data_IF_743993278631
#
_entry.id   IF_743993278631
#
_cell.length_a   1.000
_cell.length_b   1.000
_cell.length_c   1.000
_cell.angle_alpha   90.00
_cell.angle_beta   90.00
_cell.angle_gamma   90.00
#
_symmetry.space_group_name_H-M   'P 1'
#
loop_
_entity.id
_entity.type
_entity.pdbx_description
1 polymer ?
#
# COMPACT_ATOMS: atom_id res chain seq x y z
N UNK A 1 4.31 -4.20 10.21
CA UNK A 1 5.44 -3.92 9.42
C UNK A 1 5.89 -4.63 8.67
N UNK A 2 6.53 -3.85 7.88
CA UNK A 2 6.59 -3.77 6.20
C UNK A 2 8.19 -4.64 6.20
N UNK A 3 7.91 -6.01 6.65
CA UNK A 3 9.21 -7.28 6.77
C UNK A 3 9.69 -7.15 5.25
N UNK A 4 8.83 -7.30 4.32
CA UNK A 4 9.50 -8.21 3.33
C UNK A 4 9.72 -6.93 2.45
N UNK A 5 9.92 -5.15 2.48
CA UNK A 5 10.11 -4.45 1.32
C UNK A 5 11.38 -4.19 1.80
N UNK A 6 11.43 -4.13 0.52
CA UNK A 6 13.38 -3.57 0.47
C UNK A 6 13.22 -2.47 0.01
N UNK A 7 12.39 -2.14 -0.16
CA UNK A 7 12.26 -0.31 -0.96
C UNK A 7 10.75 0.19 -0.41
N UNK A 8 10.82 1.50 -0.24
CA UNK A 8 9.01 1.58 0.59
C UNK A 8 8.91 2.65 1.03
N UNK A 9 7.83 3.54 0.46
CA UNK A 9 7.35 4.92 0.64
C UNK A 9 6.46 4.59 1.60
N UNK A 10 6.01 5.65 2.46
CA UNK A 10 5.27 5.81 2.73
C UNK A 10 3.84 6.83 2.67
N UNK A 11 3.12 6.61 2.25
CA UNK A 11 2.20 7.53 1.27
C UNK A 11 1.23 7.97 2.13
N UNK A 12 1.00 8.09 3.11
CA UNK A 12 0.06 8.36 4.40
C UNK A 12 -0.17 8.08 5.91
N UNK A 13 -0.98 8.52 7.08
CA UNK A 13 -1.39 7.40 8.27
C UNK A 13 -2.27 8.12 8.16
N UNK A 14 -3.23 7.85 9.15
CA UNK A 14 -4.87 7.97 9.74
C UNK A 14 -4.45 8.81 11.24
N UNK A 15 -5.23 9.50 11.86
CA UNK A 15 -4.68 10.12 13.42
C UNK A 15 -3.97 9.52 13.93
N UNK A 16 -2.85 10.28 14.79
CA UNK A 16 -1.78 9.05 15.24
C UNK A 16 -1.91 9.16 16.46
N UNK A 17 -3.08 9.99 16.60
CA UNK A 17 -3.27 10.50 18.16
C UNK A 17 -4.63 9.42 18.67
N UNK A 18 -4.61 8.65 18.08
CA UNK A 18 -5.72 7.36 17.93
C UNK A 18 -5.21 6.02 18.72
N UNK A 19 -5.50 5.19 19.41
CA UNK A 19 -5.19 3.97 19.60
C UNK A 19 -4.94 3.56 18.67
N UNK A 20 -5.57 3.75 17.50
CA UNK A 20 -6.21 2.51 16.55
C UNK A 20 -5.53 3.66 15.54
N UNK A 21 -4.44 3.33 14.35
CA UNK A 21 -3.84 3.68 13.26
C UNK A 21 -3.78 3.03 12.05
N UNK A 22 -4.34 3.47 10.98
CA UNK A 22 -3.87 2.91 9.55
C UNK A 22 -2.69 3.65 8.73
N UNK A 23 -2.03 3.24 8.27
CA UNK A 23 -0.77 3.49 7.38
C UNK A 23 -0.58 2.88 6.63
N UNK A 24 -0.83 3.64 5.10
CA UNK A 24 -0.57 3.33 3.60
C UNK A 24 0.75 3.62 3.18
N UNK A 25 1.71 2.17 2.77
CA UNK A 25 2.66 2.63 2.14
C UNK A 25 2.55 1.66 0.52
N UNK A 26 3.70 1.86 -0.32
CA UNK A 26 4.17 1.57 -1.62
C UNK A 26 5.40 0.85 -1.89
N UNK A 27 6.06 -0.10 -2.06
CA UNK A 27 7.09 -0.27 -2.11
C UNK A 27 7.22 -1.88 -2.94
N UNK A 28 8.53 -2.38 -3.56
CA UNK A 28 8.89 -3.18 -3.98
C UNK A 28 9.89 -4.39 -2.51
N UNK A 29 8.76 -5.88 -2.71
CA UNK A 29 9.58 -6.96 -2.03
C UNK A 29 10.63 -6.94 -2.99
N UNK A 30 11.42 -8.37 -2.14
CA UNK A 30 12.84 -9.08 -2.56
C UNK A 30 12.70 -9.67 -4.40
N UNK A 31 11.56 -9.45 -4.81
CA UNK A 31 10.92 -10.39 -5.95
C UNK A 31 10.62 -9.19 -6.72
N UNK A 32 10.73 -8.23 -6.79
CA UNK A 32 10.73 -6.95 -7.25
C UNK A 32 8.83 -6.93 -7.54
N UNK A 33 8.27 -7.54 -6.60
CA UNK A 33 6.61 -7.30 -7.06
C UNK A 33 6.56 -6.46 -6.17
N UNK A 34 5.39 -5.17 -7.14
CA UNK A 34 4.98 -4.09 -6.50
C UNK A 34 3.89 -4.49 -5.84
N UNK A 35 4.21 -3.70 -4.26
CA UNK A 35 3.25 -4.06 -3.15
C UNK A 35 2.62 -2.45 -2.47
N UNK A 36 1.02 -2.47 -2.47
CA UNK A 36 0.62 -1.57 -1.81
C UNK A 36 -0.43 -1.93 -0.75
N UNK A 37 -0.09 -1.87 0.30
CA UNK A 37 -0.27 -2.16 1.79
C UNK A 37 -0.91 -1.08 2.70
N UNK A 38 -2.15 -1.75 3.85
CA UNK A 38 -2.55 -0.66 4.75
C UNK A 38 -1.95 -1.66 5.32
N UNK A 39 -1.31 -1.16 6.84
CA UNK A 39 -1.16 -1.51 7.84
C UNK A 39 -2.49 -1.03 8.88
N UNK A 40 -3.32 -1.99 9.34
CA UNK A 40 -4.35 -1.17 10.33
C UNK A 40 -3.23 -1.77 12.04
N UNK A 41 -2.66 -0.89 12.60
CA UNK A 41 -2.30 -1.48 13.85
C UNK A 41 -3.20 -0.49 15.07
N UNK A 42 -3.39 -1.61 15.93
CA UNK A 42 -4.36 -1.31 16.89
C UNK A 42 -3.33 -1.27 18.74
N UNK A 43 -2.78 -0.30 18.88
CA UNK A 43 -1.64 -0.17 19.84
C UNK A 43 -2.17 -0.58 21.31
N UNK A 44 -3.86 -1.09 21.65
CA UNK A 44 -4.23 -1.34 22.95
C UNK A 44 -5.01 -2.89 23.15
N UNK A 45 -4.74 -3.36 21.41
CA UNK A 45 -5.02 -4.87 21.35
C UNK A 45 -4.53 -5.23 20.26
N UNK A 46 -2.88 -5.25 20.38
CA UNK A 46 -2.17 -5.75 18.99
C UNK A 46 -2.53 -7.36 18.61
N UNK A 47 -3.24 -7.97 18.57
CA UNK A 47 -3.77 -8.74 18.55
C UNK A 47 -5.55 -8.57 17.31
N UNK A 48 -5.56 -7.52 17.28
CA UNK A 48 -6.52 -7.20 16.52
C UNK A 48 -6.11 -6.20 15.12
N UNK A 49 -4.73 -5.97 15.24
CA UNK A 49 -3.70 -5.75 13.72
C UNK A 49 -4.02 -6.92 12.71
N UNK A 50 -3.93 -5.80 12.12
CA UNK A 50 -4.04 -6.75 10.45
C UNK A 50 -2.98 -5.75 9.34
N UNK A 51 -3.13 -6.34 8.17
CA UNK A 51 -2.65 -5.70 7.17
C UNK A 51 -3.42 -6.27 5.48
N UNK A 52 -3.56 -5.51 4.73
CA UNK A 52 -3.62 -6.09 3.44
C UNK A 52 -3.02 -5.63 2.44
N UNK A 53 -2.61 -6.29 1.62
CA UNK A 53 -2.01 -6.15 0.59
C UNK A 53 -2.37 -6.37 -0.97
N UNK A 54 -2.24 -5.23 -1.84
CA UNK A 54 -2.09 -5.30 -2.96
C UNK A 54 -1.70 -5.72 -3.39
N UNK A 55 -0.67 -6.84 -4.61
CA UNK A 55 0.31 -7.83 -5.00
C UNK A 55 0.27 -7.56 -6.06
N UNK A 56 1.42 -6.80 -7.09
CA UNK A 56 1.66 -7.00 -8.91
C UNK A 56 2.91 -7.57 -9.20
N UNK A 57 2.70 -8.30 -9.39
CA UNK A 57 3.71 -9.45 -9.79
C UNK A 57 4.97 -8.62 -10.90
N UNK A 58 5.96 -8.81 -11.08
CA UNK A 58 7.19 -8.18 -12.07
C UNK A 58 6.96 -7.73 -12.94
N UNK A 59 6.43 -8.86 -13.76
CA UNK A 59 6.09 -8.59 -15.33
C UNK A 59 5.51 -7.57 -15.53
N UNK A 60 4.12 -7.35 -14.74
CA UNK A 60 3.06 -6.50 -14.79
C UNK A 60 3.05 -5.00 -14.59
N UNK A 61 4.20 -4.82 -13.36
CA UNK A 61 5.00 -3.71 -12.52
C UNK A 61 5.80 -2.89 -14.06
N UNK A 62 6.64 -4.13 -14.20
CA UNK A 62 7.25 -3.75 -15.77
C UNK A 62 6.80 -3.54 -16.60
N UNK A 63 5.82 -3.72 -17.27
CA UNK A 63 4.92 -2.99 -18.18
C UNK A 63 4.18 -1.96 -18.12
N UNK A 64 3.70 -1.50 -16.60
CA UNK A 64 3.54 -0.72 -16.01
C UNK A 64 4.60 0.72 -16.20
N UNK A 65 5.83 0.58 -15.74
CA UNK A 65 6.73 1.15 -15.92
C UNK A 65 7.04 1.56 -17.54
N UNK A 66 6.89 0.84 -18.37
CA UNK A 66 7.31 1.02 -19.27
C UNK A 66 5.76 2.04 -20.33
N UNK A 67 4.47 1.94 -19.74
CA UNK A 67 3.35 2.82 -20.00
C UNK A 67 3.41 4.34 -19.97
N UNK A 68 4.45 4.31 -18.42
CA UNK A 68 4.46 5.60 -17.89
C UNK A 68 5.63 6.38 -18.35
N UNK A 69 6.70 5.18 -19.28
CA UNK A 69 7.95 5.60 -19.50
C UNK A 69 8.57 6.58 -18.80
N UNK A 70 9.04 5.43 -17.54
CA UNK A 70 9.93 5.70 -16.53
C UNK A 70 10.75 4.22 -16.06
N UNK A 71 11.73 4.49 -15.47
CA UNK A 71 12.42 3.19 -14.79
C UNK A 71 11.25 2.73 -13.54
N UNK A 72 11.50 1.16 -13.29
CA UNK A 72 10.61 0.49 -12.97
C UNK A 72 10.81 1.20 -11.53
N UNK A 73 11.83 0.94 -10.88
CA UNK A 73 11.98 1.60 -9.51
C UNK A 73 11.84 2.88 -9.54
N UNK A 74 11.61 3.83 -10.63
CA UNK A 74 10.58 5.05 -10.38
C UNK A 74 9.21 5.23 -10.46
N UNK A 75 8.31 3.56 -10.35
CA UNK A 75 6.94 3.48 -10.13
C UNK A 75 6.57 3.95 -9.09
N UNK A 76 7.33 4.09 -7.95
CA UNK A 76 7.39 4.23 -6.15
C UNK A 76 6.82 5.72 -6.16
N UNK A 77 7.80 6.72 -6.97
CA UNK A 77 8.15 8.02 -6.98
C UNK A 77 6.47 8.93 -7.88
N UNK A 78 6.31 8.39 -9.12
CA UNK A 78 5.17 7.92 -9.40
C UNK A 78 3.48 8.20 -8.75
N UNK A 79 3.66 7.16 -8.14
CA UNK A 79 2.45 6.29 -7.66
C UNK A 79 2.23 6.87 -6.12
N UNK A 80 3.63 7.32 -5.69
CA UNK A 80 3.50 8.87 -4.48
C UNK A 80 3.31 10.15 -4.73
N UNK A 81 3.27 10.82 -6.04
CA UNK A 81 3.35 12.18 -6.25
C UNK A 81 1.73 11.64 -6.52
N UNK A 82 0.91 10.99 -6.93
CA UNK A 82 0.12 10.98 -7.87
C UNK A 82 -1.34 11.01 -6.80
N UNK A 83 -0.60 10.57 -5.15
CA UNK A 83 -1.41 10.64 -4.29
C UNK A 83 -1.25 12.11 -3.39
N UNK A 84 -0.21 12.81 -3.53
CA UNK A 84 0.01 14.21 -3.15
C UNK A 84 -1.68 14.73 -2.51
N UNK A 85 -2.88 14.40 -3.24
CA UNK A 85 -3.77 15.68 -3.07
C UNK A 85 -4.68 15.02 -1.55
N UNK A 86 -4.58 13.69 -1.53
CA UNK A 86 -4.91 12.85 -0.57
C UNK A 86 -4.35 13.38 0.98
N UNK A 87 -2.32 13.42 0.65
CA UNK A 87 -1.64 13.29 1.52
C UNK A 87 -1.86 14.90 2.37
N UNK A 88 -2.30 15.36 1.69
CA UNK A 88 -2.32 16.96 2.01
C UNK A 88 -3.19 17.53 2.97
N UNK A 89 -4.22 16.38 3.34
CA UNK A 89 -5.81 16.37 4.49
C UNK A 89 -5.09 16.69 6.03
N UNK A 90 -5.08 17.46 5.85
CA UNK A 90 -5.36 17.47 7.82
C UNK A 90 -6.20 17.08 8.73
N UNK A 91 -6.17 15.57 9.30
CA UNK A 91 -7.11 15.17 10.09
C UNK A 91 -7.39 13.95 9.41
N UNK A 92 -6.72 13.21 8.77
CA UNK A 92 -7.25 12.15 7.87
C UNK A 92 -7.53 10.91 8.72
N UNK A 93 -8.97 10.33 8.38
CA UNK A 93 -9.47 9.31 9.10
C UNK A 93 -9.10 8.07 8.02
N UNK A 94 -10.09 6.71 8.60
CA UNK A 94 -9.56 5.67 7.90
C UNK A 94 -9.86 5.93 6.81
N UNK A 95 -11.42 6.38 6.42
CA UNK A 95 -11.44 6.46 5.34
C UNK A 95 -11.07 6.59 4.21
N UNK A 96 -10.13 7.95 4.15
CA UNK A 96 -9.09 8.73 3.86
C UNK A 96 -8.17 7.72 3.22
N UNK A 97 -7.46 6.75 4.13
CA UNK A 97 -6.49 5.64 4.06
C UNK A 97 -6.84 4.50 2.92
N UNK A 98 -8.09 4.28 3.09
CA UNK A 98 -8.85 3.12 2.37
C UNK A 98 -9.32 4.00 1.11
N UNK A 99 -9.54 5.19 0.94
CA UNK A 99 -9.83 5.27 -0.17
C UNK A 99 -8.73 5.86 -1.61
N UNK A 100 -7.84 5.95 -0.77
CA UNK A 100 -6.06 6.40 -1.69
C UNK A 100 -5.61 4.80 -1.80
N UNK A 101 -6.22 3.92 -0.98
CA UNK A 101 -5.61 2.49 -1.35
C UNK A 101 -6.44 2.19 -2.89
N UNK A 102 -7.54 2.32 -2.51
CA UNK A 102 -8.84 1.49 -3.24
C UNK A 102 -8.47 2.87 -4.93
N UNK A 103 -8.23 4.14 -5.07
CA UNK A 103 -7.50 4.54 -5.93
C UNK A 103 -6.34 4.07 -7.05
N UNK A 104 -5.74 3.94 -6.13
CA UNK A 104 -4.29 3.15 -6.53
C UNK A 104 -4.99 2.10 -7.19
N UNK A 105 -5.32 0.89 -6.47
CA UNK A 105 -5.73 -0.29 -7.14
C UNK A 105 -6.37 -0.38 -8.48
N UNK A 106 -7.35 0.84 -8.52
CA UNK A 106 -8.54 1.22 -9.33
C UNK A 106 -7.47 1.75 -11.15
N UNK A 107 -6.24 2.39 -10.16
CA UNK A 107 -5.16 3.03 -11.28
C UNK A 107 -4.80 1.57 -12.27
N UNK A 108 -4.41 0.18 -10.95
CA UNK A 108 -3.66 -0.80 -11.71
C UNK A 108 -4.81 -1.20 -12.53
N UNK A 109 -6.26 -1.23 -11.65
CA UNK A 109 -7.00 -2.06 -13.18
C UNK A 109 -7.56 -1.16 -14.70
N UNK A 110 -7.55 0.08 -14.26
CA UNK A 110 -7.09 0.52 -15.86
C UNK A 110 -6.47 0.95 -16.26
N UNK A 111 -4.64 0.48 -16.23
CA UNK A 111 -3.55 -0.11 -16.96
C UNK A 111 -4.00 -1.72 -16.82
N UNK A 112 -4.62 -2.38 -16.38
CA UNK A 112 -4.53 -3.74 -16.70
C UNK A 112 -3.58 -4.75 -16.50
N UNK A 113 -3.07 -4.04 -15.00
CA UNK A 113 -2.14 -4.14 -13.99
C UNK A 113 -2.82 -5.80 -13.31
N UNK A 114 -2.53 -6.54 -13.08
CA UNK A 114 -3.65 -7.79 -12.62
C UNK A 114 -2.79 -7.41 -10.68
N UNK A 115 -3.31 -7.54 -10.03
CA UNK A 115 -3.28 -7.76 -8.83
C UNK A 115 -3.81 -8.77 -7.77
N UNK A 116 -3.35 -9.27 -6.68
CA UNK A 116 -3.55 -10.02 -6.09
C UNK A 116 -3.84 -9.31 -4.76
N UNK A 117 -5.23 -9.77 -3.67
CA UNK A 117 -4.64 -9.59 -2.37
C UNK A 117 -4.54 -10.44 -1.32
N UNK A 118 -3.86 -9.72 -0.07
CA UNK A 118 -3.19 -11.03 0.56
C UNK A 118 -3.53 -9.82 2.24
N UNK A 119 -4.27 -10.68 2.97
CA UNK A 119 -4.59 -10.07 4.40
C UNK A 119 -3.95 -10.57 5.32
N UNK A 120 -3.15 -10.39 6.02
CA UNK A 120 -2.47 -11.00 7.36
C UNK A 120 -2.78 -10.11 8.93
N UNK A 121 -3.48 -11.04 9.70
CA UNK A 121 -4.04 -10.74 11.14
C UNK A 121 -3.34 -11.15 12.30
N UNK A 122 -3.46 -10.42 13.11
CA UNK A 122 -2.22 -10.37 14.31
C UNK A 122 -0.76 -10.38 14.15
N UNK A 123 -0.67 -11.40 15.19
CA UNK A 123 0.97 -11.73 15.02
C UNK A 123 1.21 -12.94 14.89
N UNK A 124 0.34 -13.65 14.55
CA UNK A 124 0.50 -15.49 13.95
C UNK A 124 0.55 -14.79 12.29
N UNK A 125 0.11 -14.03 11.97
CA UNK A 125 0.61 -14.19 10.13
C UNK A 125 -0.27 -14.50 9.15
N UNK A 126 -1.72 -15.00 10.00
CA UNK A 126 -2.89 -15.64 9.37
C UNK A 126 -3.16 -15.04 8.30
N UNK A 127 -2.91 -15.79 7.29
CA UNK A 127 -3.27 -15.01 5.81
C UNK A 127 -4.80 -15.70 5.21
N UNK A 128 -5.65 -14.52 5.03
CA UNK A 128 -7.08 -14.94 4.70
C UNK A 128 -7.06 -13.52 2.86
N UNK A 129 -7.45 -14.78 2.55
CA UNK A 129 -8.35 -14.04 0.92
C UNK A 129 -9.29 -13.64 0.81
#
# INVERSE_FOLDING_TARGET
MLQNLWRCYHIMSSDEDQPVVEDLYVGFDTYMHLVVTIEHIDYEKPEYSCSISAIVNKEDAFNLSKKLKVPMIHLLDVISESMEEYTKTVNTDFGQVQECFKEITDCFIGEKCLYRIVRKYGKHGFICC
#
